data_IF_947131858554
#
_entry.id   IF_947131858554
#
_cell.length_a   1.000
_cell.length_b   1.000
_cell.length_c   1.000
_cell.angle_alpha   90.00
_cell.angle_beta   90.00
_cell.angle_gamma   90.00
#
_symmetry.space_group_name_H-M   'P 1'
#
loop_
_entity.id
_entity.type
_entity.pdbx_description
1 polymer ?
#
# COMPACT_ATOMS: atom_id res chain seq x y z
N UNK A 1 2.24 13.33 -11.48
CA UNK A 1 2.79 11.84 -11.67
C UNK A 1 1.69 11.65 -10.24
N UNK A 2 1.13 10.18 -10.47
CA UNK A 2 0.74 9.96 -9.04
C UNK A 2 1.49 8.83 -8.62
N UNK A 3 1.40 8.61 -7.44
CA UNK A 3 2.51 7.48 -6.87
C UNK A 3 2.08 5.95 -7.50
N UNK A 4 3.53 5.14 -7.72
CA UNK A 4 2.90 3.89 -7.78
C UNK A 4 1.84 3.48 -7.03
N UNK A 5 1.19 2.40 -7.65
CA UNK A 5 -0.05 1.71 -6.93
C UNK A 5 -0.28 0.20 -7.15
N UNK A 6 -0.36 -0.45 -6.06
CA UNK A 6 -0.07 -1.82 -6.29
C UNK A 6 -1.08 -2.50 -7.04
N UNK A 7 -2.37 -2.12 -6.42
CA UNK A 7 -3.35 -2.39 -6.86
C UNK A 7 -3.90 -2.12 -8.51
N UNK A 8 -3.68 -1.05 -8.83
CA UNK A 8 -3.49 -0.43 -10.65
C UNK A 8 -2.54 -0.83 -11.07
N UNK A 9 -1.21 -1.57 -10.80
CA UNK A 9 -0.56 -2.63 -11.75
C UNK A 9 -1.28 -3.28 -11.32
N UNK A 10 -1.76 -4.20 -10.78
CA UNK A 10 -2.40 -5.78 -10.47
C UNK A 10 -4.02 -5.23 -11.89
N UNK A 11 -4.69 -4.30 -11.93
CA UNK A 11 -5.72 -4.77 -13.20
C UNK A 11 -5.34 -4.49 -14.27
N UNK A 12 -3.88 -3.92 -14.30
CA UNK A 12 -3.44 -4.20 -15.94
C UNK A 12 -3.03 -5.33 -16.23
N UNK A 13 -3.09 -6.74 -15.24
CA UNK A 13 -3.07 -8.07 -15.47
C UNK A 13 -3.96 -8.68 -16.46
N UNK A 14 -3.63 -9.33 -17.03
CA UNK A 14 -4.66 -10.11 -18.22
C UNK A 14 -5.51 -10.79 -17.15
N UNK A 15 -7.18 -10.84 -16.81
CA UNK A 15 -7.86 -11.61 -16.54
C UNK A 15 -8.47 -10.85 -15.26
N UNK A 16 -8.01 -9.37 -15.11
CA UNK A 16 -8.22 -8.31 -14.21
C UNK A 16 -9.65 -7.41 -14.66
N UNK A 17 -11.02 -7.69 -14.52
CA UNK A 17 -11.16 -6.31 -15.34
C UNK A 17 -10.87 -5.40 -14.01
N UNK A 18 -11.14 -3.94 -14.70
CA UNK A 18 -11.23 -2.91 -14.15
C UNK A 18 -12.49 -2.50 -13.12
N UNK A 19 -12.51 -2.23 -12.25
CA UNK A 19 -13.87 -2.13 -11.35
C UNK A 19 -14.28 -0.79 -12.23
N UNK A 20 -15.82 0.07 -11.87
CA UNK A 20 -16.36 1.41 -12.12
C UNK A 20 -15.16 2.25 -11.82
N UNK A 21 -14.99 3.17 -12.46
CA UNK A 21 -13.75 4.58 -12.29
C UNK A 21 -13.38 4.95 -11.36
N UNK A 22 -14.20 4.82 -9.86
CA UNK A 22 -13.93 4.95 -8.38
C UNK A 22 -13.47 3.98 -7.32
N UNK A 23 -13.72 2.72 -7.89
CA UNK A 23 -13.23 1.35 -7.01
C UNK A 23 -12.94 0.98 -7.81
N UNK A 24 -11.63 0.93 -7.04
CA UNK A 24 -10.45 0.42 -6.61
C UNK A 24 -9.95 -1.06 -6.40
N UNK A 25 -11.47 -1.67 -6.46
CA UNK A 25 -11.31 -3.18 -6.40
C UNK A 25 -10.16 -3.86 -7.60
N UNK A 26 -10.23 -5.12 -7.26
CA UNK A 26 -9.87 -6.36 -8.26
C UNK A 26 -10.70 -7.14 -8.26
N UNK A 27 -11.38 -7.64 -9.78
CA UNK A 27 -12.16 -8.10 -10.52
C UNK A 27 -11.63 -9.26 -11.20
N UNK A 28 -11.51 -10.44 -10.39
CA UNK A 28 -10.70 -11.36 -11.13
C UNK A 28 -11.66 -12.29 -11.50
N UNK A 29 -11.30 -13.16 -12.88
CA UNK A 29 -12.37 -14.00 -13.63
C UNK A 29 -14.07 -13.75 -13.04
N UNK A 30 -14.24 -12.50 -13.25
CA UNK A 30 -16.27 -12.12 -13.20
C UNK A 30 -16.12 -12.26 -11.36
N UNK A 31 -15.57 -13.09 -10.25
CA UNK A 31 -15.46 -12.53 -9.00
C UNK A 31 -15.78 -11.34 -8.68
N UNK A 32 -16.24 -11.01 -7.30
CA UNK A 32 -16.35 -9.75 -6.73
C UNK A 32 -15.33 -8.77 -6.25
N UNK A 33 -14.96 -7.88 -5.83
CA UNK A 33 -14.20 -7.29 -4.93
C UNK A 33 -13.57 -7.53 -4.05
N UNK A 34 -14.93 -7.96 -3.08
CA UNK A 34 -14.59 -8.57 -1.44
C UNK A 34 -13.92 -10.30 -1.83
N UNK A 35 -14.44 -11.04 -2.69
CA UNK A 35 -13.52 -12.24 -3.05
C UNK A 35 -12.28 -12.70 -3.10
N UNK A 36 -11.51 -11.70 -2.91
CA UNK A 36 -9.52 -11.11 -3.24
C UNK A 36 -9.33 -11.03 -1.62
N UNK A 37 -8.56 -12.19 -1.53
CA UNK A 37 -7.60 -12.01 -0.50
C UNK A 37 -6.47 -11.61 -0.62
N UNK A 38 -6.48 -10.15 0.16
CA UNK A 38 -5.23 -9.24 0.33
C UNK A 38 -4.32 -9.40 1.51
N UNK A 39 -3.35 -9.49 1.58
CA UNK A 39 -2.04 -10.12 2.87
C UNK A 39 -0.93 -8.73 2.79
N UNK A 40 -0.23 -8.60 3.77
CA UNK A 40 1.14 -8.13 4.02
C UNK A 40 1.67 -8.47 4.93
N UNK A 41 3.01 -9.31 4.10
CA UNK A 41 3.91 -10.32 5.16
C UNK A 41 3.23 -11.27 5.48
N UNK A 42 2.04 -11.99 5.16
CA UNK A 42 1.15 -13.51 5.58
C UNK A 42 -0.04 -12.36 6.45
N UNK A 43 -0.33 -11.22 7.11
CA UNK A 43 -1.14 -10.84 7.21
C UNK A 43 -2.63 -10.10 6.60
N UNK A 44 -3.46 -10.74 6.88
CA UNK A 44 -5.27 -10.39 5.96
C UNK A 44 -5.13 -8.58 6.20
N UNK A 45 -5.36 -8.10 5.00
CA UNK A 45 -5.28 -6.84 5.15
C UNK A 45 -7.17 -6.62 4.56
N UNK A 46 -7.62 -5.69 5.60
CA UNK A 46 -9.49 -5.81 5.16
C UNK A 46 -9.72 -4.64 4.34
N UNK A 47 -9.04 -3.59 4.60
CA UNK A 47 -9.39 -2.15 3.79
C UNK A 47 -8.20 -2.06 2.74
N UNK A 48 -8.50 -2.01 1.72
CA UNK A 48 -7.58 -2.33 0.47
C UNK A 48 -6.86 -1.00 -0.15
N UNK A 49 -7.97 0.29 0.86
CA UNK A 49 -8.21 1.39 -0.26
C UNK A 49 -8.30 2.41 0.91
N UNK A 50 -7.80 3.76 0.01
CA UNK A 50 -7.88 4.93 0.77
C UNK A 50 -8.77 6.26 -0.44
N UNK A 51 -9.11 6.98 -0.06
CA UNK A 51 -10.25 8.11 -0.94
C UNK A 51 -10.68 7.57 -1.56
N UNK A 52 -11.87 6.43 -1.30
CA UNK A 52 -13.00 5.94 -2.00
C UNK A 52 -12.40 5.32 -3.65
N UNK A 53 -10.98 4.70 -3.18
CA UNK A 53 -10.22 3.99 -4.11
C UNK A 53 -9.22 4.24 -4.84
N UNK A 54 -8.88 5.93 -4.89
CA UNK A 54 -8.50 6.83 -5.63
C UNK A 54 -6.62 6.35 -5.22
N UNK A 55 -6.65 5.69 -4.16
CA UNK A 55 -5.27 5.02 -3.46
C UNK A 55 -4.96 3.73 -3.12
N UNK A 56 -4.66 2.75 -3.24
CA UNK A 56 -4.40 1.45 -2.29
C UNK A 56 -3.42 1.93 -1.33
N UNK A 57 -3.73 1.18 -0.10
CA UNK A 57 -3.56 0.81 1.59
C UNK A 57 -1.89 0.26 1.27
N UNK A 58 -1.27 -0.04 -0.13
CA UNK A 58 0.15 -0.25 0.05
C UNK A 58 0.82 0.70 -0.36
N UNK A 59 1.85 0.87 0.62
CA UNK A 59 2.91 2.02 0.17
C UNK A 59 4.07 1.08 -0.57
N UNK A 60 3.66 1.43 -2.17
CA UNK A 60 4.76 0.79 -2.48
C UNK A 60 6.10 0.79 -2.73
N UNK A 61 6.53 1.93 -2.01
CA UNK A 61 8.14 2.51 -1.45
C UNK A 61 8.65 1.02 -0.68
N UNK A 62 7.98 0.68 0.32
CA UNK A 62 8.26 -0.81 0.84
C UNK A 62 8.20 -2.08 0.44
N UNK A 63 7.56 -1.83 -0.90
CA UNK A 63 7.33 -3.26 -1.06
C UNK A 63 8.30 -3.88 -1.93
N UNK A 64 8.83 -5.26 -1.64
CA UNK A 64 10.08 -6.03 -1.53
C UNK A 64 9.50 -6.66 -3.17
N UNK A 65 8.16 -7.39 -3.23
CA UNK A 65 7.80 -8.29 -4.11
C UNK A 65 6.03 -8.37 -3.80
N UNK A 66 5.25 -8.79 -5.19
CA UNK A 66 3.81 -9.05 -4.86
C UNK A 66 3.35 -10.46 -5.75
N UNK A 67 3.38 -11.08 -5.32
CA UNK A 67 3.02 -12.53 -5.52
C UNK A 67 1.37 -12.56 -5.99
N UNK A 68 0.73 -12.46 -6.87
CA UNK A 68 -0.42 -12.85 -7.72
C UNK A 68 -1.09 -14.08 -7.75
N UNK A 69 -2.20 -14.64 -7.09
CA UNK A 69 -2.64 -15.32 -8.00
C UNK A 69 -4.28 -15.10 -8.10
N UNK A 70 -4.34 -15.51 -9.51
CA UNK A 70 -5.67 -15.47 -10.19
C UNK A 70 -6.74 -16.51 -9.74
N UNK A 71 -6.12 -17.82 -9.60
CA UNK A 71 -6.87 -18.90 -9.54
C UNK A 71 -5.61 -20.01 -9.50
N UNK A 72 -6.15 -20.90 -8.68
CA UNK A 72 -5.14 -22.34 -8.08
C UNK A 72 -4.40 -21.69 -6.93
N UNK A 73 -4.46 -21.00 -6.31
CA UNK A 73 -3.87 -20.83 -5.09
C UNK A 73 -2.91 -21.75 -4.07
N UNK A 74 -2.46 -21.83 -3.50
CA UNK A 74 -2.15 -22.93 -2.58
C UNK A 74 -2.94 -22.95 -1.52
N UNK A 75 -3.30 -24.47 -0.69
CA UNK A 75 -3.66 -24.58 0.39
C UNK A 75 -3.83 -23.44 1.62
N UNK A 76 -2.81 -23.18 2.01
CA UNK A 76 -2.34 -22.28 2.90
C UNK A 76 -3.14 -21.07 2.75
N UNK A 77 -3.70 -21.07 1.61
CA UNK A 77 -4.85 -19.47 1.79
C UNK A 77 -5.96 -20.00 1.77
N UNK A 78 -6.73 -19.62 2.52
CA UNK A 78 -8.24 -19.41 2.83
C UNK A 78 -9.24 -17.87 2.81
N UNK A 79 -10.60 -18.79 2.95
CA UNK A 79 -11.50 -17.29 3.41
C UNK A 79 -11.73 -16.30 2.09
N UNK A 80 -11.40 -16.90 0.64
CA UNK A 80 -11.97 -16.48 -0.57
C UNK A 80 -11.78 -16.63 -1.55
N UNK A 81 -12.62 -16.33 -2.33
CA UNK A 81 -13.04 -17.27 -3.85
C UNK A 81 -12.00 -17.05 -5.07
N UNK A 82 -12.12 -15.70 -5.17
CA UNK A 82 -11.05 -15.12 -6.61
C UNK A 82 -9.89 -15.42 -7.14
N UNK A 83 -9.29 -14.41 -5.79
CA UNK A 83 -7.86 -14.16 -6.22
C UNK A 83 -6.85 -13.88 -4.45
N UNK A 84 -5.64 -13.93 -4.45
CA UNK A 84 -4.88 -14.23 -3.73
C UNK A 84 -4.03 -13.02 -4.04
N UNK A 85 -3.64 -11.80 -3.48
CA UNK A 85 -2.59 -10.64 -3.15
C UNK A 85 -1.91 -10.85 -1.91
N UNK A 86 -0.51 -11.51 -2.05
CA UNK A 86 0.54 -11.22 -0.75
C UNK A 86 1.76 -10.60 -1.59
N UNK A 87 1.14 -9.73 -0.71
CA UNK A 87 2.51 -8.36 -0.73
C UNK A 87 3.58 -8.04 0.34
N UNK A 88 4.28 -8.54 -0.18
CA UNK A 88 5.81 -8.97 0.70
C UNK A 88 6.29 -7.08 0.51
N UNK A 89 6.64 -6.78 2.23
CA UNK A 89 7.95 -6.03 2.60
C UNK A 89 9.15 -6.04 2.44
N UNK A 90 9.77 -5.09 2.00
CA UNK A 90 11.31 -5.32 2.45
C UNK A 90 11.90 -5.66 3.75
N UNK A 91 13.40 -6.07 3.40
CA UNK A 91 13.89 -6.81 4.82
C UNK A 91 14.44 -5.93 5.01
N UNK A 92 14.71 -4.48 4.98
CA UNK A 92 15.99 -3.54 5.02
C UNK A 92 17.48 -3.98 4.65
N UNK A 93 18.31 -3.29 4.11
CA UNK A 93 19.63 -3.40 4.23
C UNK A 93 20.49 -4.00 5.78
N UNK A 94 20.83 -4.99 5.13
CA UNK A 94 22.05 -5.45 6.42
C UNK A 94 23.57 -4.73 7.14
N UNK A 95 23.64 -4.21 5.88
CA UNK A 95 25.30 -3.82 5.84
C UNK A 95 25.12 -2.45 5.67
N UNK A 96 24.07 -1.04 4.87
CA UNK A 96 24.08 0.02 4.54
C UNK A 96 22.80 0.92 5.23
N UNK A 97 23.25 1.62 5.46
CA UNK A 97 21.90 2.45 5.66
C UNK A 97 21.44 3.27 3.81
N UNK A 98 19.72 3.50 4.18
CA UNK A 98 19.50 3.85 2.59
C UNK A 98 17.97 4.99 3.28
N UNK A 99 18.09 5.92 2.72
CA UNK A 99 16.82 6.98 2.64
C UNK A 99 16.42 7.18 1.52
N UNK A 100 14.92 7.42 1.46
CA UNK A 100 14.68 7.55 -0.01
C UNK A 100 13.35 8.84 0.67
N UNK A 101 12.99 9.35 -0.38
CA UNK A 101 12.04 10.23 -0.44
C UNK A 101 11.19 10.87 -1.70
N UNK A 102 9.84 10.84 -1.73
CA UNK A 102 9.27 11.24 -2.79
C UNK A 102 8.13 12.00 -2.66
N UNK A 103 8.12 13.19 -3.37
CA UNK A 103 7.04 14.10 -3.40
C UNK A 103 6.00 13.94 -4.68
N UNK A 104 4.70 13.71 -4.46
CA UNK A 104 4.08 13.98 -5.68
C UNK A 104 3.00 14.88 -5.37
N UNK A 105 2.31 14.56 -6.28
CA UNK A 105 1.36 15.99 -6.44
C UNK A 105 0.21 15.55 -5.57
N UNK A 106 -0.33 14.60 -4.97
CA UNK A 106 -1.25 14.19 -4.13
C UNK A 106 -0.27 13.40 -2.43
N UNK A 107 0.37 13.11 -2.57
CA UNK A 107 1.17 12.64 -1.08
C UNK A 107 2.32 12.62 -1.55
N UNK A 108 3.07 12.02 -0.37
CA UNK A 108 4.48 12.20 -0.32
C UNK A 108 5.08 10.99 0.76
N UNK A 109 6.21 10.23 0.04
CA UNK A 109 6.26 9.46 0.97
C UNK A 109 7.84 9.44 1.44
N UNK A 110 8.30 8.85 2.70
CA UNK A 110 9.78 8.80 3.24
C UNK A 110 9.62 7.08 3.71
N UNK A 111 10.65 6.89 2.81
CA UNK A 111 11.38 5.41 3.60
C UNK A 111 13.07 5.49 4.69
N UNK A 112 12.99 4.53 5.12
CA UNK A 112 14.40 4.68 5.80
C UNK A 112 14.70 2.92 6.42
N UNK A 113 15.53 2.63 5.50
CA UNK A 113 16.46 1.22 5.90
C UNK A 113 17.86 1.35 6.48
N UNK A 114 18.50 0.13 6.80
CA UNK A 114 19.88 -0.15 7.64
C UNK A 114 19.54 -1.24 8.48
N UNK A 115 21.15 -1.34 9.27
CA UNK A 115 21.12 -2.26 10.21
C UNK A 115 21.16 -1.61 11.27
N UNK A 116 20.83 -2.27 12.38
CA UNK A 116 20.74 -2.24 13.39
C UNK A 116 21.82 -2.85 14.11
N UNK A 117 22.18 -3.89 13.58
CA UNK A 117 23.13 -4.81 13.95
C UNK A 117 23.87 -5.70 12.26
N UNK A 118 25.09 -4.90 12.33
CA UNK A 118 25.78 -5.51 10.67
C UNK A 118 25.65 -6.90 10.18
N UNK A 119 25.03 -6.98 9.47
CA UNK A 119 24.92 -8.76 8.64
C UNK A 119 24.16 -9.31 9.74
N UNK A 120 23.28 -8.77 10.53
CA UNK A 120 22.25 -9.94 11.39
C UNK A 120 20.61 -9.27 11.64
N UNK A 121 20.50 -7.86 12.15
CA UNK A 121 19.60 -7.23 12.12
C UNK A 121 19.65 -5.51 11.09
N UNK A 122 18.34 -5.75 10.69
CA UNK A 122 17.97 -4.59 9.65
C UNK A 122 16.64 -4.17 10.30
N UNK A 123 16.28 -3.14 9.80
CA UNK A 123 15.14 -2.28 9.69
C UNK A 123 14.57 -1.71 8.20
N UNK A 124 13.26 -1.59 8.26
CA UNK A 124 12.65 -0.65 6.82
C UNK A 124 11.60 0.24 7.82
N UNK A 125 11.27 1.61 7.40
CA UNK A 125 10.33 2.50 7.99
C UNK A 125 10.08 2.86 6.49
N UNK A 126 8.77 2.87 6.73
CA UNK A 126 8.00 4.03 5.46
C UNK A 126 6.35 4.50 6.02
N UNK A 127 6.80 5.90 5.86
CA UNK A 127 5.61 6.64 5.72
C UNK A 127 5.31 6.92 4.55
N UNK A 128 3.61 7.55 4.37
CA UNK A 128 3.28 7.89 3.08
C UNK A 128 1.84 9.05 4.00
N UNK A 129 1.68 10.30 3.35
CA UNK A 129 1.12 10.73 3.80
C UNK A 129 0.19 11.67 2.64
N UNK A 130 -1.01 11.78 2.00
CA UNK A 130 -1.91 12.32 1.57
C UNK A 130 -2.08 13.72 2.04
N UNK A 131 -1.56 15.13 1.51
CA UNK A 131 -2.12 16.50 1.37
C UNK A 131 -3.28 16.89 0.83
N UNK A 132 -4.12 16.18 0.20
CA UNK A 132 -5.66 16.78 -0.17
C UNK A 132 -6.14 17.64 0.38
N UNK A 133 -5.87 17.35 2.26
CA UNK A 133 -6.82 18.72 3.09
C UNK A 133 -5.98 19.96 2.94
N UNK A 134 -5.27 20.36 2.50
CA UNK A 134 -4.37 21.18 2.56
C UNK A 134 -4.71 21.99 1.25
N UNK A 135 -4.79 21.36 0.22
CA UNK A 135 -5.42 21.70 -1.39
C UNK A 135 -6.78 22.04 -1.29
N UNK A 136 -7.70 21.11 -0.39
CA UNK A 136 -9.41 20.93 -0.68
C UNK A 136 -9.48 22.59 0.64
N UNK A 137 -8.74 22.33 1.70
CA UNK A 137 -9.43 23.48 2.89
C UNK A 137 -9.37 24.92 2.40
N UNK A 138 -8.52 25.45 1.62
CA UNK A 138 -8.46 26.80 1.51
C UNK A 138 -9.49 26.97 0.18
N UNK A 139 -9.77 25.94 -0.72
CA UNK A 139 -10.16 25.73 -2.01
C UNK A 139 -11.80 26.18 -1.18
N UNK A 140 -12.69 25.18 -0.23
CA UNK A 140 -13.80 25.05 0.07
C UNK A 140 -14.25 26.33 0.69
N UNK A 141 -13.24 27.13 1.33
CA UNK A 141 -13.20 28.32 2.12
C UNK A 141 -13.31 29.60 1.13
N UNK A 142 -12.42 29.54 -0.34
CA UNK A 142 -13.08 30.84 -0.94
C UNK A 142 -14.15 30.31 -1.82
N UNK A 143 -14.99 29.28 -1.81
CA UNK A 143 -15.80 29.52 -2.58
C UNK A 143 -17.16 28.79 -1.57
N UNK A 144 -16.62 28.86 -0.27
CA UNK A 144 -17.95 29.02 0.73
C UNK A 144 -18.31 30.25 0.92
N UNK A 145 -20.13 30.51 1.38
CA UNK A 145 -20.17 31.69 1.55
C UNK A 145 -20.15 31.94 2.58
N UNK A 146 -20.39 33.07 3.30
CA UNK A 146 -19.33 34.23 4.39
C UNK A 146 -20.39 33.72 5.67
N UNK A 147 -21.44 33.25 5.78
CA UNK A 147 -22.48 32.66 7.22
C UNK A 147 -21.98 30.77 7.02
N UNK A 148 -21.74 30.07 5.79
CA UNK A 148 -21.67 28.71 5.85
C UNK A 148 -19.60 28.33 5.97
N UNK A 149 -19.11 28.30 7.46
CA UNK A 149 -18.22 27.95 7.30
C UNK A 149 -17.40 25.91 7.19
N UNK A 150 -18.32 25.77 5.86
CA UNK A 150 -18.09 24.52 5.50
C UNK A 150 -16.16 24.31 5.05
N UNK A 151 -15.68 23.56 6.07
CA UNK A 151 -14.02 23.18 5.53
C UNK A 151 -14.10 21.60 5.46
N UNK A 152 -14.18 20.91 4.19
CA UNK A 152 -13.76 19.75 4.14
C UNK A 152 -12.15 19.23 3.92
N UNK A 153 -11.84 18.49 4.59
CA UNK A 153 -10.43 18.28 4.43
C UNK A 153 -10.50 16.48 4.63
N UNK A 154 -9.87 16.19 3.78
CA UNK A 154 -9.62 15.19 3.93
C UNK A 154 -7.99 14.62 3.83
N UNK A 155 -7.52 13.60 4.33
CA UNK A 155 -6.04 13.03 4.68
C UNK A 155 -5.93 11.50 5.50
N UNK A 156 -4.91 10.81 4.31
CA UNK A 156 -4.65 9.76 4.86
C UNK A 156 -3.21 9.36 5.04
N UNK A 157 -2.60 8.81 6.06
CA UNK A 157 -1.50 8.46 6.37
C UNK A 157 -0.78 6.85 6.68
N UNK A 158 -0.14 6.56 6.12
CA UNK A 158 0.33 4.20 5.99
C UNK A 158 1.77 5.02 6.81
N UNK A 159 1.64 4.16 8.10
CA UNK A 159 3.03 3.56 8.65
C UNK A 159 3.75 2.37 8.22
N UNK A 160 4.38 2.46 7.44
CA UNK A 160 4.99 0.43 7.19
C UNK A 160 6.87 0.50 8.28
N UNK A 161 6.59 -0.33 9.06
CA UNK A 161 7.36 -0.32 9.81
C UNK A 161 7.94 -2.25 10.30
N UNK A 162 9.43 -2.62 9.69
CA UNK A 162 9.60 -3.90 9.64
C UNK A 162 11.01 -4.15 10.21
N UNK A 163 11.04 -5.20 10.79
CA UNK A 163 12.40 -5.02 11.65
C UNK A 163 12.93 -6.68 11.72
N UNK A 164 13.89 -7.61 11.02
CA UNK A 164 14.23 -8.22 10.72
C UNK A 164 15.34 -9.23 11.29
N UNK A 165 15.22 -10.11 12.26
CA UNK A 165 16.55 -10.28 12.88
C UNK A 165 17.09 -11.93 11.85
N UNK A 166 18.40 -12.26 11.72
CA UNK A 166 18.86 -13.61 11.18
C UNK A 166 19.68 -14.42 12.17
N UNK A 167 19.00 -15.03 12.90
CA UNK A 167 19.79 -16.12 14.02
C UNK A 167 20.45 -16.93 13.04
N UNK A 168 20.92 -17.80 11.91
CA UNK A 168 21.34 -18.81 11.02
C UNK A 168 21.17 -17.73 9.49
N UNK A 169 22.11 -18.68 8.88
CA UNK A 169 21.83 -18.71 7.45
C UNK A 169 20.38 -18.58 6.77
N UNK A 170 19.60 -20.17 7.82
CA UNK A 170 18.63 -20.55 7.29
C UNK A 170 17.48 -20.65 7.70
N UNK A 171 17.49 -19.39 9.08
CA UNK A 171 16.69 -18.90 10.08
C UNK A 171 16.45 -17.68 10.18
N UNK A 172 15.52 -17.14 9.77
CA UNK A 172 15.45 -15.27 10.19
C UNK A 172 13.63 -15.43 10.57
N UNK A 173 13.72 -14.06 11.53
CA UNK A 173 12.47 -13.52 12.05
C UNK A 173 12.36 -12.07 11.58
#
# INVERSE_FOLDING_TARGET
MSSPDVVKILQRVSGVAEGQELASGLYVHGGNGDENLYLIDGTPLYDTNHALGLFSSFNADVVKNVDFYKSGFPARYGGRLSSVVDVRTADGNMNQFHGAYRIGLLDASVQFEGPIQKGKTSYNIGMRRSWQDLLSRPLTKAFSEPDEKLSIGYYFMDLNAKVIHRFSDRSKI
#
